data_IF_503128217541
#
_entry.id   IF_503128217541
#
_cell.length_a   1.000
_cell.length_b   1.000
_cell.length_c   1.000
_cell.angle_alpha   90.00
_cell.angle_beta   90.00
_cell.angle_gamma   90.00
#
_symmetry.space_group_name_H-M   'P 1'
#
loop_
_entity.id
_entity.type
_entity.pdbx_description
1 polymer ?
#
# COMPACT_ATOMS: atom_id res chain seq x y z
N UNK A 1 23.82 17.72 -61.50
CA UNK A 1 22.92 17.83 -62.31
C UNK A 1 22.19 16.27 -62.70
N UNK A 2 21.24 16.03 -62.57
CA UNK A 2 20.28 14.80 -63.35
C UNK A 2 19.41 14.32 -62.28
N UNK A 3 18.11 14.49 -61.93
CA UNK A 3 16.92 13.70 -61.52
C UNK A 3 16.33 13.46 -62.79
N UNK A 4 15.86 11.82 -62.80
CA UNK A 4 14.96 11.39 -63.73
C UNK A 4 13.87 10.98 -62.79
N UNK A 5 12.88 11.75 -62.39
CA UNK A 5 11.46 11.37 -61.74
C UNK A 5 10.72 10.30 -62.77
N UNK A 6 10.81 8.90 -62.39
CA UNK A 6 10.09 7.59 -63.01
C UNK A 6 9.49 7.04 -61.89
N UNK A 7 8.18 7.64 -61.83
CA UNK A 7 6.94 6.55 -61.64
C UNK A 7 6.63 5.33 -60.56
N UNK A 8 5.84 5.75 -59.67
CA UNK A 8 5.23 4.74 -58.68
C UNK A 8 4.90 3.68 -59.57
N UNK A 9 5.87 2.28 -59.90
CA UNK A 9 5.06 1.27 -60.27
C UNK A 9 4.11 0.69 -59.35
N UNK A 10 2.69 0.11 -60.10
CA UNK A 10 1.62 0.16 -59.34
C UNK A 10 1.77 -1.16 -58.48
N UNK A 11 1.74 -1.05 -56.78
CA UNK A 11 1.27 -2.21 -55.93
C UNK A 11 0.38 -3.15 -56.34
N UNK A 12 0.58 -4.09 -57.19
CA UNK A 12 -0.78 -4.76 -57.67
C UNK A 12 -1.62 -5.02 -56.02
N UNK A 13 -2.88 -4.23 -55.48
CA UNK A 13 -3.53 -4.53 -54.66
C UNK A 13 -4.57 -5.83 -55.17
N UNK A 14 -4.22 -6.64 -54.38
CA UNK A 14 -4.77 -7.72 -53.75
C UNK A 14 -6.04 -7.98 -53.10
N UNK A 15 -7.11 -7.36 -53.32
CA UNK A 15 -8.63 -6.93 -52.90
C UNK A 15 -8.76 -8.40 -52.04
N UNK A 16 -8.74 -8.77 -51.22
CA UNK A 16 -8.89 -9.88 -50.39
C UNK A 16 -10.86 -9.49 -50.32
N UNK A 17 -11.68 -10.16 -50.95
CA UNK A 17 -13.01 -10.29 -50.79
C UNK A 17 -13.46 -10.99 -49.60
N UNK A 18 -13.90 -9.90 -48.97
CA UNK A 18 -14.28 -10.79 -47.70
C UNK A 18 -15.65 -11.42 -47.95
N UNK A 19 -15.45 -12.57 -47.86
CA UNK A 19 -16.97 -13.34 -47.82
C UNK A 19 -17.90 -12.35 -46.60
N UNK A 20 -18.46 -12.57 -47.07
CA UNK A 20 -20.17 -12.09 -46.17
C UNK A 20 -20.53 -13.38 -45.33
N UNK A 21 -19.86 -13.72 -44.09
CA UNK A 21 -20.70 -14.89 -43.69
C UNK A 21 -21.31 -14.08 -41.98
N UNK A 22 -22.35 -14.25 -41.71
CA UNK A 22 -22.62 -13.63 -40.72
C UNK A 22 -21.71 -14.34 -39.47
N UNK A 23 -21.28 -12.99 -38.89
CA UNK A 23 -19.97 -13.35 -38.08
C UNK A 23 -20.28 -13.40 -36.34
N UNK A 24 -21.19 -15.05 -36.30
CA UNK A 24 -21.29 -15.39 -34.83
C UNK A 24 -20.30 -15.43 -34.14
N UNK A 25 -18.99 -15.55 -34.44
CA UNK A 25 -17.41 -15.65 -33.68
C UNK A 25 -17.53 -14.38 -33.45
N UNK A 26 -17.30 -12.82 -34.20
CA UNK A 26 -17.09 -11.55 -33.34
C UNK A 26 -17.99 -10.94 -32.12
N UNK A 27 -19.40 -11.74 -32.39
CA UNK A 27 -20.08 -11.43 -31.66
C UNK A 27 -19.60 -11.92 -30.14
N UNK A 28 -19.40 -13.10 -30.03
CA UNK A 28 -19.08 -14.03 -29.12
C UNK A 28 -17.74 -13.41 -28.49
N UNK A 29 -16.95 -13.09 -29.17
CA UNK A 29 -15.44 -12.36 -29.08
C UNK A 29 -15.52 -11.25 -27.89
N UNK A 30 -17.01 -9.90 -28.43
CA UNK A 30 -17.25 -8.76 -28.08
C UNK A 30 -17.49 -9.49 -26.40
N UNK A 31 -18.56 -10.56 -26.53
CA UNK A 31 -19.23 -11.13 -24.81
C UNK A 31 -18.05 -11.57 -23.95
N UNK A 32 -17.05 -12.00 -24.16
CA UNK A 32 -15.92 -12.60 -23.85
C UNK A 32 -15.09 -11.57 -23.43
N UNK A 33 -14.51 -10.43 -24.32
CA UNK A 33 -13.98 -9.54 -24.07
C UNK A 33 -14.13 -8.70 -22.90
N UNK A 34 -15.98 -8.39 -22.86
CA UNK A 34 -16.46 -7.62 -21.94
C UNK A 34 -16.32 -8.34 -20.44
N UNK A 35 -16.93 -9.58 -20.55
CA UNK A 35 -16.64 -10.41 -19.24
C UNK A 35 -15.20 -10.54 -18.59
N UNK A 36 -13.95 -10.27 -19.55
CA UNK A 36 -13.07 -10.01 -19.34
C UNK A 36 -12.96 -8.69 -17.91
N UNK A 37 -13.59 -8.05 -18.77
CA UNK A 37 -13.03 -6.15 -18.33
C UNK A 37 -14.10 -6.32 -17.15
N UNK A 38 -14.85 -7.13 -16.78
CA UNK A 38 -15.66 -7.06 -15.63
C UNK A 38 -14.67 -7.91 -14.40
N UNK A 39 -14.58 -8.74 -14.96
CA UNK A 39 -12.95 -9.89 -14.01
C UNK A 39 -12.16 -9.04 -13.78
N UNK A 40 -11.73 -8.16 -14.74
CA UNK A 40 -10.41 -7.38 -14.59
C UNK A 40 -10.84 -6.15 -13.44
N UNK A 41 -11.91 -5.24 -13.32
CA UNK A 41 -12.46 -4.42 -12.72
C UNK A 41 -12.49 -4.93 -11.25
N UNK A 42 -12.97 -5.92 -11.17
CA UNK A 42 -12.95 -6.64 -9.87
C UNK A 42 -11.96 -6.87 -9.09
N UNK A 43 -10.85 -7.41 -9.62
CA UNK A 43 -9.32 -8.11 -9.22
C UNK A 43 -8.97 -6.79 -8.80
N UNK A 44 -9.21 -5.63 -9.73
CA UNK A 44 -8.29 -4.47 -9.41
C UNK A 44 -9.21 -4.02 -8.32
N UNK A 45 -10.17 -3.80 -8.40
CA UNK A 45 -10.71 -3.00 -7.21
C UNK A 45 -10.33 -3.93 -5.44
N UNK A 46 -10.10 -4.96 -5.86
CA UNK A 46 -10.05 -6.15 -4.88
C UNK A 46 -8.45 -5.89 -4.58
N UNK A 47 -7.62 -5.87 -4.93
CA UNK A 47 -6.10 -5.23 -5.27
C UNK A 47 -6.21 -4.08 -4.73
N UNK A 48 -6.92 -2.88 -4.86
CA UNK A 48 -6.39 -1.53 -4.24
C UNK A 48 -7.39 -1.49 -2.81
N UNK A 49 -8.31 -2.38 -2.58
CA UNK A 49 -8.87 -2.37 -0.86
C UNK A 49 -7.49 -2.91 -0.58
N UNK A 50 -7.16 -3.91 -0.70
CA UNK A 50 -5.76 -4.95 0.09
C UNK A 50 -4.46 -4.16 0.49
N UNK A 51 -4.42 -3.36 -0.96
CA UNK A 51 -2.95 -2.55 -0.54
C UNK A 51 -3.50 -1.38 0.42
N UNK A 52 -4.71 -0.65 0.04
CA UNK A 52 -5.01 0.47 0.99
C UNK A 52 -5.53 0.02 2.70
N UNK A 53 -5.15 -1.48 2.75
CA UNK A 53 -5.49 -1.54 4.07
C UNK A 53 -4.35 -2.14 4.80
N UNK A 54 -3.25 -3.19 3.80
CA UNK A 54 -1.85 -2.86 4.20
C UNK A 54 -1.21 -1.99 4.43
N UNK A 55 -1.15 -0.59 3.49
CA UNK A 55 -0.95 0.80 3.85
C UNK A 55 -1.34 1.75 5.50
N UNK A 56 -2.29 1.84 5.29
CA UNK A 56 -3.05 1.92 6.19
C UNK A 56 -2.28 1.25 7.65
N UNK A 57 -2.66 -0.24 7.78
CA UNK A 57 -1.82 -1.16 8.89
C UNK A 57 -0.49 -0.60 9.05
N UNK A 58 0.23 -0.85 8.05
CA UNK A 58 2.30 -0.13 8.21
C UNK A 58 1.70 1.11 8.70
N UNK A 59 1.15 2.11 8.09
CA UNK A 59 1.24 3.55 8.65
C UNK A 59 0.67 3.34 9.92
N UNK A 60 0.11 2.97 10.77
CA UNK A 60 -0.47 2.54 12.05
C UNK A 60 0.57 1.86 12.91
N UNK A 61 1.26 0.79 12.78
CA UNK A 61 2.53 0.31 13.26
C UNK A 61 4.01 1.32 13.31
N UNK A 62 3.86 2.04 12.31
CA UNK A 62 5.06 3.06 12.24
C UNK A 62 4.98 4.33 13.27
N UNK A 63 3.85 4.56 13.06
CA UNK A 63 2.92 5.54 14.01
C UNK A 63 3.14 5.08 15.69
N UNK A 64 2.52 3.72 16.00
CA UNK A 64 3.15 3.34 17.50
C UNK A 64 4.69 2.62 17.97
N UNK A 65 5.02 2.51 17.06
CA UNK A 65 7.35 2.07 16.98
C UNK A 65 7.41 3.65 17.02
N UNK A 66 6.98 4.99 16.76
CA UNK A 66 7.39 6.12 17.73
C UNK A 66 7.68 6.24 19.33
N UNK A 67 6.53 5.50 20.16
CA UNK A 67 5.97 5.53 21.31
C UNK A 67 7.01 4.09 21.72
N UNK A 68 8.15 4.33 22.00
CA UNK A 68 9.01 3.33 22.40
C UNK A 68 8.84 2.83 23.96
N UNK A 69 7.92 2.20 24.30
CA UNK A 69 8.24 1.30 25.62
C UNK A 69 6.99 1.32 26.15
N UNK A 70 5.66 2.21 25.85
CA UNK A 70 5.12 2.52 26.68
C UNK A 70 3.73 1.12 26.44
N UNK A 71 3.93 0.37 27.21
CA UNK A 71 2.74 -1.03 28.01
C UNK A 71 1.87 -0.09 28.39
N UNK A 72 0.30 -0.31 27.89
CA UNK A 72 -0.41 0.36 28.72
C UNK A 72 -0.92 0.47 30.25
N UNK A 73 -0.56 1.36 30.64
CA UNK A 73 -0.36 1.27 32.49
C UNK A 73 1.02 0.89 32.52
N UNK A 74 1.98 1.13 31.88
CA UNK A 74 3.49 1.40 32.89
C UNK A 74 3.86 2.29 32.25
N UNK A 75 4.21 3.71 32.87
CA UNK A 75 5.04 4.74 32.58
C UNK A 75 6.60 4.51 32.69
N UNK A 76 6.96 4.09 31.36
CA UNK A 76 8.52 4.14 30.95
C UNK A 76 9.26 5.52 31.39
N UNK A 77 10.36 5.60 32.42
CA UNK A 77 11.03 6.72 32.08
C UNK A 77 12.04 6.31 31.88
N UNK A 78 12.77 6.91 30.64
CA UNK A 78 13.82 6.84 30.15
C UNK A 78 15.26 8.34 30.68
N UNK A 79 15.81 7.48 31.73
CA UNK A 79 16.89 8.29 32.60
C UNK A 79 18.28 7.52 32.59
N UNK A 80 19.31 8.25 32.08
CA UNK A 80 20.57 7.70 32.34
C UNK A 80 21.13 6.98 33.97
N UNK A 81 21.50 6.16 34.04
CA UNK A 81 21.47 5.64 35.69
C UNK A 81 22.00 6.26 36.52
N UNK A 82 22.83 7.04 36.29
CA UNK A 82 22.96 8.05 37.68
C UNK A 82 21.71 8.77 37.83
N UNK A 83 21.20 9.08 37.07
CA UNK A 83 20.10 10.22 37.02
C UNK A 83 18.97 9.21 37.58
N UNK A 84 18.85 7.99 37.26
CA UNK A 84 17.98 6.88 37.72
C UNK A 84 17.71 6.44 39.10
N UNK A 85 19.50 6.30 39.59
CA UNK A 85 19.72 6.08 41.20
C UNK A 85 19.03 7.41 41.88
N UNK A 86 19.62 7.70 41.37
CA UNK A 86 19.04 9.58 42.25
C UNK A 86 17.86 10.31 42.60
N UNK A 87 17.14 9.81 41.02
CA UNK A 87 15.37 9.59 41.38
C UNK A 87 14.44 8.57 41.67
N UNK A 88 15.44 7.46 41.80
CA UNK A 88 14.72 6.58 42.95
C UNK A 88 14.99 6.51 44.18
N UNK A 89 16.21 7.38 44.83
CA UNK A 89 15.76 7.64 45.95
C UNK A 89 15.36 8.85 46.60
N UNK A 90 15.42 9.82 45.89
CA UNK A 90 14.24 11.15 46.10
C UNK A 90 12.83 10.62 45.97
N UNK A 91 12.68 10.07 45.16
CA UNK A 91 10.73 8.91 44.85
C UNK A 91 10.37 8.72 45.37
N UNK A 92 11.43 7.65 46.42
CA UNK A 92 10.95 6.46 47.34
C UNK A 92 11.66 6.46 48.32
N UNK A 93 12.80 6.94 48.71
CA UNK A 93 13.53 6.52 49.94
C UNK A 93 14.04 7.76 50.63
N UNK A 94 13.24 8.97 50.15
CA UNK A 94 13.63 9.82 50.83
C UNK A 94 12.41 10.72 52.09
N UNK A 95 13.11 11.90 52.95
CA UNK A 95 12.45 12.07 54.27
C UNK A 95 10.72 12.76 53.57
N UNK A 96 10.99 13.09 52.27
CA UNK A 96 9.72 13.46 51.79
C UNK A 96 9.38 13.17 50.25
N UNK A 97 8.92 11.58 50.17
CA UNK A 97 9.43 10.85 48.84
C UNK A 97 8.12 11.81 47.58
N UNK A 98 8.67 11.47 46.51
CA UNK A 98 7.84 12.41 45.72
C UNK A 98 6.15 11.32 45.15
N UNK A 99 6.41 10.46 45.59
CA UNK A 99 4.99 8.85 45.68
C UNK A 99 5.36 8.93 46.85
N UNK A 100 3.96 8.56 47.02
CA UNK A 100 3.49 7.88 48.81
C UNK A 100 3.79 6.52 48.75
N UNK A 101 3.57 5.42 49.67
CA UNK A 101 3.42 4.32 49.72
C UNK A 101 2.04 3.83 49.63
N UNK A 102 1.21 4.35 49.61
CA UNK A 102 -0.26 3.82 49.11
C UNK A 102 -0.18 3.34 47.50
N UNK A 103 0.24 4.67 46.59
CA UNK A 103 0.57 4.26 45.00
C UNK A 103 1.46 2.70 44.73
N UNK A 104 2.31 2.20 46.07
CA UNK A 104 3.11 1.40 45.83
C UNK A 104 2.45 0.00 46.26
N UNK A 105 1.23 -0.15 47.53
CA UNK A 105 0.79 -1.23 47.70
C UNK A 105 -0.37 -1.39 46.74
N UNK A 106 -0.30 -2.31 45.85
CA UNK A 106 -2.01 -2.91 45.69
C UNK A 106 -2.87 -3.46 46.00
#
# INVERSE_FOLDING_TARGET
>A
MNFIIGDPSYYSSSASSFSDGENKDDIQLMYDLEAVKRQQEVVSRWVNNNNNYISNFLNQQNQQMTHGGSIPGYTVVNCDREVADQNLFNNYCAENPRFNELMLRR
#
